data_IF_294812731715
#
_entry.id   IF_294812731715
#
_cell.length_a   1.000
_cell.length_b   1.000
_cell.length_c   1.000
_cell.angle_alpha   90.00
_cell.angle_beta   90.00
_cell.angle_gamma   90.00
#
_symmetry.space_group_name_H-M   'P 1'
#
loop_
_entity.id
_entity.type
_entity.pdbx_description
1 polymer ?
#
# COMPACT_ATOMS: atom_id res chain seq x y z
N UNK A 1 -17.34 -20.23 -0.74
CA UNK A 1 -16.48 -19.45 0.45
C UNK A 1 -17.11 -19.43 1.97
N UNK A 2 -16.47 -20.54 2.53
CA UNK A 2 -16.87 -20.80 4.04
C UNK A 2 -15.98 -19.41 5.31
N UNK A 3 -16.52 -18.80 5.04
CA UNK A 3 -16.41 -17.57 6.36
C UNK A 3 -15.77 -18.45 7.65
N UNK A 4 -15.01 -18.50 8.04
CA UNK A 4 -14.00 -18.83 9.00
C UNK A 4 -14.50 -18.28 10.59
N UNK A 5 -14.05 -18.77 11.77
CA UNK A 5 -14.84 -18.26 12.79
C UNK A 5 -14.30 -17.01 13.42
N UNK A 6 -13.02 -16.32 12.83
CA UNK A 6 -12.29 -15.27 13.20
C UNK A 6 -12.88 -13.90 12.38
N UNK A 7 -13.13 -14.24 11.18
CA UNK A 7 -13.67 -13.31 10.22
C UNK A 7 -15.18 -12.97 10.55
N UNK A 8 -15.88 -14.06 11.28
CA UNK A 8 -17.12 -13.89 11.54
C UNK A 8 -17.19 -13.43 12.76
N UNK A 9 -16.49 -12.94 13.76
CA UNK A 9 -16.23 -12.20 15.00
C UNK A 9 -15.65 -10.57 14.84
N UNK A 10 -14.73 -10.67 13.34
CA UNK A 10 -14.52 -9.39 13.20
C UNK A 10 -15.90 -8.50 12.47
N UNK A 11 -16.55 -9.44 12.20
CA UNK A 11 -17.65 -8.64 11.19
C UNK A 11 -18.75 -8.40 11.87
N UNK A 12 -19.08 -9.06 12.52
CA UNK A 12 -19.72 -9.01 13.62
C UNK A 12 -19.41 -7.50 14.64
N UNK A 13 -18.35 -7.56 15.06
CA UNK A 13 -17.75 -6.42 15.78
C UNK A 13 -17.84 -5.17 15.02
N UNK A 14 -17.24 -5.19 13.54
CA UNK A 14 -17.32 -3.89 12.84
C UNK A 14 -18.64 -3.48 12.73
N UNK A 15 -20.15 -4.41 12.73
CA UNK A 15 -20.99 -4.21 12.63
C UNK A 15 -21.57 -3.39 13.76
N UNK A 16 -21.42 -3.73 14.83
CA UNK A 16 -21.92 -3.27 16.30
C UNK A 16 -20.85 -1.68 16.42
N UNK A 17 -20.00 -1.37 16.11
CA UNK A 17 -19.39 -0.28 16.09
C UNK A 17 -19.69 0.56 14.52
N UNK A 18 -20.33 0.02 14.06
CA UNK A 18 -21.23 0.92 12.59
C UNK A 18 -22.57 1.45 13.32
N UNK A 19 -23.35 0.23 14.00
CA UNK A 19 -24.52 0.54 14.36
C UNK A 19 -24.13 1.71 15.70
N UNK A 20 -23.12 1.82 16.97
CA UNK A 20 -22.53 2.94 17.59
C UNK A 20 -22.31 4.16 16.99
N UNK A 21 -22.22 4.21 15.61
CA UNK A 21 -21.57 5.35 14.76
C UNK A 21 -23.27 6.01 14.27
N UNK A 22 -24.06 5.22 13.45
CA UNK A 22 -25.25 5.87 13.44
C UNK A 22 -26.32 5.89 14.41
N UNK A 23 -26.17 5.52 15.52
CA UNK A 23 -26.98 6.18 16.71
C UNK A 23 -26.65 7.41 17.28
N UNK A 24 -25.40 7.64 17.44
CA UNK A 24 -24.90 8.76 18.06
C UNK A 24 -24.74 9.94 17.30
N UNK A 25 -25.39 11.06 17.77
CA UNK A 25 -25.03 12.16 17.07
C UNK A 25 -23.68 13.04 17.20
N UNK A 26 -22.73 12.04 18.20
CA UNK A 26 -21.73 12.86 18.75
C UNK A 26 -20.34 11.32 18.53
N UNK A 27 -19.20 11.55 17.83
CA UNK A 27 -18.38 10.61 18.46
C UNK A 27 -16.74 11.14 18.71
N UNK A 28 -16.41 10.71 19.68
CA UNK A 28 -15.34 11.00 20.35
C UNK A 28 -13.98 10.43 18.81
N UNK A 29 -12.77 11.50 18.78
CA UNK A 29 -11.96 11.06 18.11
C UNK A 29 -11.98 9.87 18.49
N UNK A 30 -11.65 9.40 19.77
CA UNK A 30 -10.96 8.02 20.08
C UNK A 30 -12.03 6.88 19.54
N UNK A 31 -13.37 6.98 19.34
CA UNK A 31 -14.40 6.31 18.63
C UNK A 31 -13.82 6.03 17.29
N UNK A 32 -13.97 6.93 17.02
CA UNK A 32 -13.56 6.67 15.10
C UNK A 32 -12.36 6.23 15.10
N UNK A 33 -11.27 6.70 15.70
CA UNK A 33 -9.82 5.85 15.85
C UNK A 33 -10.04 4.53 15.63
N UNK A 34 -10.93 3.83 16.61
CA UNK A 34 -10.80 2.65 16.98
C UNK A 34 -12.05 1.59 16.10
N UNK A 35 -13.04 2.51 15.10
CA UNK A 35 -13.59 2.39 13.93
C UNK A 35 -12.86 1.78 13.28
N UNK A 36 -11.61 3.08 12.42
CA UNK A 36 -10.93 3.00 11.37
C UNK A 36 -10.45 1.69 11.83
N UNK A 37 -9.21 1.57 13.00
CA UNK A 37 -9.04 0.06 13.04
C UNK A 37 -9.50 -0.92 12.54
N UNK A 38 -10.56 -1.09 13.48
CA UNK A 38 -11.25 -2.21 13.12
C UNK A 38 -11.95 -2.45 11.83
N UNK A 39 -12.27 -1.50 11.14
CA UNK A 39 -12.71 -1.46 9.66
C UNK A 39 -11.16 -2.16 8.93
N UNK A 40 -9.74 -1.66 8.74
CA UNK A 40 -8.78 -1.61 8.37
C UNK A 40 -8.33 -3.35 8.78
N UNK A 41 -8.25 -3.84 10.01
CA UNK A 41 -8.61 -5.15 10.27
C UNK A 41 -9.27 -5.92 9.58
N UNK A 42 -10.98 -5.88 9.60
CA UNK A 42 -11.22 -6.83 9.06
C UNK A 42 -11.65 -6.78 7.27
N UNK A 43 -11.22 -5.79 6.96
CA UNK A 43 -10.82 -5.84 5.33
C UNK A 43 -9.59 -6.51 5.46
N UNK A 44 -8.43 -6.08 5.38
CA UNK A 44 -7.17 -7.17 5.93
C UNK A 44 -7.71 -9.00 5.83
N UNK A 45 -8.47 -8.90 6.63
CA UNK A 45 -8.72 -10.45 6.73
C UNK A 45 -9.81 -10.81 6.05
N UNK A 46 -10.84 -10.49 5.51
CA UNK A 46 -11.65 -10.62 3.96
C UNK A 46 -10.56 -10.71 2.96
N UNK A 47 -9.93 -9.67 2.65
CA UNK A 47 -8.88 -9.83 1.61
C UNK A 47 -7.88 -11.33 1.87
N UNK A 48 -7.35 -11.27 3.01
CA UNK A 48 -6.52 -12.98 2.83
C UNK A 48 -7.13 -14.48 2.90
N UNK A 49 -8.58 -13.95 2.99
CA UNK A 49 -9.70 -15.38 2.63
C UNK A 49 -9.65 -15.16 1.76
N UNK A 50 -9.84 -14.27 0.92
CA UNK A 50 -10.38 -14.06 -0.64
C UNK A 50 -8.80 -14.41 -1.68
N UNK A 51 -8.11 -14.10 -1.08
CA UNK A 51 -6.26 -14.62 -1.28
C UNK A 51 -6.26 -16.11 -1.52
N UNK A 52 -6.86 -16.88 -0.20
CA UNK A 52 -6.61 -18.24 0.15
C UNK A 52 -7.62 -19.00 -0.71
N UNK A 53 -8.82 -18.07 -0.81
CA UNK A 53 -9.81 -19.16 -1.89
C UNK A 53 -9.45 -19.49 -3.38
N UNK A 54 -8.61 -17.76 -4.25
CA UNK A 54 -8.61 -17.70 -5.32
C UNK A 54 -7.37 -18.71 -5.32
N UNK A 55 -6.42 -18.56 -4.60
CA UNK A 55 -5.02 -19.70 -4.54
C UNK A 55 -5.83 -21.29 -5.13
N UNK A 56 -6.59 -21.25 -4.23
CA UNK A 56 -7.09 -23.22 -4.03
C UNK A 56 -8.28 -23.08 -5.37
N UNK A 57 -8.46 -22.46 -6.20
CA UNK A 57 -9.43 -22.33 -7.60
C UNK A 57 -8.78 -22.64 -8.93
N UNK A 58 -9.01 -23.55 -9.39
CA UNK A 58 -8.52 -24.12 -10.44
C UNK A 58 -9.06 -22.85 -12.12
N UNK A 59 -10.13 -22.48 -11.72
CA UNK A 59 -10.76 -21.68 -12.81
C UNK A 59 -10.54 -20.44 -12.62
N UNK A 60 -10.27 -19.33 -13.20
CA UNK A 60 -9.87 -18.02 -13.18
C UNK A 60 -10.92 -17.35 -13.36
N UNK A 61 -12.37 -17.42 -13.81
CA UNK A 61 -13.44 -17.10 -13.79
C UNK A 61 -14.00 -17.42 -12.77
N UNK A 62 -13.93 -18.07 -11.55
CA UNK A 62 -14.37 -18.78 -10.34
C UNK A 62 -13.70 -17.47 -8.78
N UNK A 63 -12.30 -16.67 -9.39
CA UNK A 63 -11.80 -15.98 -8.77
C UNK A 63 -12.27 -14.89 -8.02
N UNK A 64 -12.38 -14.46 -7.24
CA UNK A 64 -13.05 -13.10 -6.53
C UNK A 64 -12.12 -12.14 -6.96
N UNK A 65 -12.54 -11.21 -8.42
CA UNK A 65 -11.74 -9.71 -8.03
C UNK A 65 -11.81 -9.10 -6.84
N UNK A 66 -11.15 -8.37 -6.35
CA UNK A 66 -10.63 -7.34 -5.42
C UNK A 66 -9.94 -5.89 -5.91
N UNK A 67 -10.43 -5.06 -4.96
CA UNK A 67 -10.00 -3.49 -5.12
C UNK A 67 -8.41 -3.77 -4.90
N UNK A 68 -7.87 -4.83 -4.73
CA UNK A 68 -6.60 -4.73 -4.35
C UNK A 68 -5.86 -4.86 -6.31
N UNK A 69 -6.56 -4.87 -7.11
CA UNK A 69 -6.07 -5.78 -8.51
C UNK A 69 -5.96 -4.11 -9.12
N UNK A 70 -6.13 -2.78 -8.43
CA UNK A 70 -5.70 -1.74 -8.93
C UNK A 70 -4.01 -1.47 -8.77
N UNK A 71 -3.58 -1.76 -7.45
CA UNK A 71 -1.82 -2.25 -7.71
C UNK A 71 -1.51 -2.42 -9.29
N UNK A 72 -0.77 -1.48 -9.85
CA UNK A 72 -0.33 -2.04 -10.70
C UNK A 72 1.42 -1.48 -10.83
N UNK A 73 2.47 -1.86 -11.45
CA UNK A 73 3.69 -2.23 -11.92
C UNK A 73 3.64 -2.56 -13.02
N UNK A 74 4.95 -1.37 -13.65
CA UNK A 74 5.67 -1.54 -14.85
C UNK A 74 6.86 -1.05 -15.07
N UNK A 75 7.51 -1.37 -16.01
CA UNK A 75 8.86 -1.39 -16.22
C UNK A 75 9.01 -0.41 -17.26
N UNK A 76 9.66 1.39 -17.50
CA UNK A 76 9.70 1.93 -18.34
C UNK A 76 10.91 2.45 -18.90
N UNK A 77 11.79 2.47 -19.71
CA UNK A 77 13.10 3.08 -19.30
C UNK A 77 13.91 2.77 -18.32
N UNK A 78 13.86 1.30 -17.85
CA UNK A 78 14.32 1.32 -16.65
C UNK A 78 14.30 2.15 -15.27
N UNK A 79 12.64 2.22 -15.73
CA UNK A 79 12.03 3.28 -13.91
C UNK A 79 11.36 1.78 -13.90
N UNK A 80 10.94 1.44 -12.57
CA UNK A 80 9.72 0.57 -12.16
C UNK A 80 9.09 1.38 -11.69
N UNK A 81 7.84 1.90 -12.22
CA UNK A 81 6.80 2.61 -12.16
C UNK A 81 5.80 1.73 -10.85
N UNK A 82 5.32 1.84 -10.12
CA UNK A 82 4.19 1.79 -9.43
C UNK A 82 3.06 2.19 -8.76
N UNK A 83 2.34 2.17 -8.91
CA UNK A 83 0.52 2.96 -9.00
C UNK A 83 0.27 2.23 -7.66
N UNK A 84 -0.14 2.99 -6.38
CA UNK A 84 -0.95 2.33 -5.45
C UNK A 84 -2.48 3.04 -5.21
N UNK A 85 -3.44 2.19 -5.03
CA UNK A 85 -4.61 3.52 -5.14
C UNK A 85 -5.11 3.71 -3.73
N UNK A 86 -4.27 4.43 -3.32
CA UNK A 86 -3.92 4.91 -1.76
C UNK A 86 -2.97 5.79 -1.45
N UNK A 87 -3.08 6.72 -0.60
CA UNK A 87 -1.62 7.50 -0.17
C UNK A 87 -1.62 6.75 0.88
N UNK A 88 -0.13 6.84 1.25
CA UNK A 88 0.29 6.08 2.35
C UNK A 88 0.03 6.65 3.74
N UNK A 89 -0.45 5.98 4.65
CA UNK A 89 -1.01 5.89 6.06
C UNK A 89 0.43 7.06 7.05
N UNK A 90 -0.20 7.83 7.65
CA UNK A 90 0.77 8.62 8.96
C UNK A 90 1.04 7.30 9.52
N UNK A 91 2.41 7.81 10.17
CA UNK A 91 3.02 6.78 11.51
C UNK A 91 1.97 6.59 12.41
N UNK A 92 1.17 7.66 12.59
CA UNK A 92 0.36 7.84 13.86
C UNK A 92 -1.03 6.71 13.62
N UNK A 93 -1.35 6.52 12.50
CA UNK A 93 -2.35 6.00 12.17
C UNK A 93 -1.84 4.18 11.32
N UNK A 94 -0.55 3.95 11.20
CA UNK A 94 -0.16 2.86 10.97
C UNK A 94 -0.67 1.38 12.01
N UNK A 95 -1.12 0.24 11.19
CA UNK A 95 -1.54 -0.56 12.20
C UNK A 95 -0.88 -1.73 11.50
N UNK A 96 -0.14 -2.98 11.91
CA UNK A 96 0.52 -3.98 11.51
C UNK A 96 -0.48 -4.15 10.37
N UNK A 97 -1.85 -4.22 10.50
CA UNK A 97 -2.51 -5.18 8.77
C UNK A 97 -2.50 -4.34 8.03
N UNK A 98 -2.53 -2.79 8.13
CA UNK A 98 -2.29 -2.09 7.13
C UNK A 98 -0.75 -1.81 5.98
N UNK A 99 -0.04 -1.83 7.16
CA UNK A 99 1.49 -2.28 6.79
C UNK A 99 1.39 -3.48 5.45
N UNK A 100 0.85 -4.67 6.67
CA UNK A 100 1.16 -5.71 5.86
C UNK A 100 0.06 -5.96 4.53
N UNK A 101 -0.56 -5.37 4.67
CA UNK A 101 -1.84 -5.13 3.15
C UNK A 101 -0.99 -4.54 2.07
N UNK A 102 -0.41 -3.17 2.54
CA UNK A 102 0.37 -2.36 1.34
C UNK A 102 1.34 -3.07 0.74
N UNK A 103 2.55 -4.35 1.69
CA UNK A 103 3.34 -4.91 1.79
C UNK A 103 3.25 -5.74 0.65
N UNK A 104 2.38 -6.73 0.88
CA UNK A 104 2.26 -8.06 0.45
C UNK A 104 1.50 -7.23 -1.32
N UNK A 105 0.85 -6.41 -1.40
CA UNK A 105 0.25 -6.01 -2.18
C UNK A 105 1.12 -5.70 -3.47
N UNK A 106 2.06 -4.51 -3.03
CA UNK A 106 3.49 -3.96 -3.85
C UNK A 106 4.32 -5.38 -4.16
N UNK A 107 4.40 -5.90 -3.03
CA UNK A 107 5.51 -7.02 -3.58
C UNK A 107 4.95 -8.04 -4.65
N UNK A 108 3.62 -8.33 -4.31
CA UNK A 108 2.89 -9.03 -5.57
C UNK A 108 3.42 -8.52 -6.38
N UNK A 109 2.79 -7.84 -7.05
CA UNK A 109 2.92 -7.07 -8.49
C UNK A 109 4.41 -6.59 -8.83
N UNK A 110 5.32 -6.42 -8.15
CA UNK A 110 6.73 -6.29 -8.16
C UNK A 110 7.43 -7.55 -8.74
N UNK A 111 7.12 -8.87 -8.12
CA UNK A 111 7.88 -10.04 -7.69
C UNK A 111 7.93 -10.15 -9.53
N UNK A 112 7.69 -9.81 -10.44
CA UNK A 112 7.69 -10.03 -12.06
C UNK A 112 8.99 -9.42 -12.27
N UNK A 113 10.13 -8.82 -11.66
CA UNK A 113 10.87 -7.65 -11.56
C UNK A 113 11.95 -7.94 -10.66
N UNK A 114 11.82 -9.30 -10.51
CA UNK A 114 13.14 -9.74 -9.16
C UNK A 114 14.32 -9.99 -10.15
N UNK A 115 15.34 -9.02 -9.25
CA UNK A 115 17.05 -9.01 -9.68
C UNK A 115 16.43 -7.71 -11.28
N UNK A 116 16.03 -6.78 -10.67
CA UNK A 116 15.80 -5.87 -12.14
C UNK A 116 16.98 -4.31 -11.64
N UNK A 117 17.28 -4.79 -10.45
CA UNK A 117 18.23 -3.59 -9.59
C UNK A 117 19.05 -4.16 -8.74
N UNK A 118 20.61 -4.19 -9.28
CA UNK A 118 21.67 -5.13 -8.29
C UNK A 118 22.51 -3.50 -7.81
N UNK A 119 22.71 -2.47 -8.23
CA UNK A 119 22.97 -1.34 -8.07
C UNK A 119 22.81 -0.39 -6.50
N UNK A 120 22.91 0.68 -6.41
CA UNK A 120 22.52 1.62 -5.40
C UNK A 120 21.07 2.46 -6.52
N UNK A 121 19.82 1.92 -5.33
CA UNK A 121 18.23 2.83 -5.88
C UNK A 121 18.14 3.77 -5.41
N UNK A 122 17.62 5.08 -6.16
CA UNK A 122 16.67 5.87 -5.85
C UNK A 122 14.76 5.26 -5.96
N UNK A 123 13.93 5.78 -4.93
CA UNK A 123 13.08 5.36 -4.78
C UNK A 123 12.59 6.98 -4.48
N UNK A 124 11.76 7.23 -5.73
CA UNK A 124 11.12 8.72 -5.34
C UNK A 124 9.53 8.54 -5.47
N UNK A 125 8.93 9.20 -4.53
CA UNK A 125 7.38 8.72 -4.02
C UNK A 125 7.11 9.75 -4.24
N UNK A 126 6.09 10.18 -5.15
CA UNK A 126 4.63 11.09 -4.71
C UNK A 126 3.70 10.47 -4.68
N UNK A 127 3.35 11.68 -3.09
CA UNK A 127 1.81 11.20 -2.83
C UNK A 127 0.83 12.19 -3.06
N UNK A 128 -0.20 11.98 -3.99
CA UNK A 128 -1.33 12.54 -3.89
C UNK A 128 -2.15 12.25 -3.18
N UNK A 129 -3.20 13.34 -2.74
CA UNK A 129 -4.11 13.80 -1.92
C UNK A 129 -5.11 15.13 -2.01
N UNK A 130 -6.03 15.04 -1.54
CA UNK A 130 -6.80 16.71 -1.67
C UNK A 130 -6.33 17.61 -0.57
N UNK A 131 -5.81 16.75 0.31
CA UNK A 131 -5.51 17.88 1.62
C UNK A 131 -3.83 17.95 1.36
N UNK A 132 -3.50 19.23 0.96
CA UNK A 132 -1.81 19.33 1.56
C UNK A 132 -1.33 19.93 2.64
N UNK A 133 -2.32 19.95 3.53
CA UNK A 133 -2.04 20.58 4.97
C UNK A 133 -1.37 19.19 5.64
N UNK A 134 -0.63 18.34 5.43
CA UNK A 134 0.01 17.25 6.05
C UNK A 134 1.60 17.41 5.52
N UNK A 135 2.26 16.88 6.85
CA UNK A 135 3.91 16.72 7.16
C UNK A 135 4.01 15.35 5.95
N UNK A 136 5.03 15.86 5.53
CA UNK A 136 5.57 14.58 4.07
C UNK A 136 6.14 13.40 5.28
N UNK A 137 6.98 14.11 5.96
CA UNK A 137 7.86 13.01 6.59
C UNK A 137 6.74 12.46 7.49
N UNK A 138 6.01 12.58 8.13
CA UNK A 138 4.23 12.17 9.08
C UNK A 138 4.10 10.54 7.96
N UNK A 139 4.60 10.69 6.78
CA UNK A 139 3.79 9.66 6.13
C UNK A 139 4.70 8.18 5.94
N UNK A 140 4.57 6.94 6.30
CA UNK A 140 4.93 5.76 6.77
C UNK A 140 4.80 4.97 5.21
N UNK A 141 6.85 5.47 4.73
CA UNK A 141 6.94 4.95 3.60
C UNK A 141 7.73 3.51 3.84
N UNK A 142 7.89 2.98 4.68
CA UNK A 142 8.35 1.72 5.27
C UNK A 142 7.86 0.39 4.59
N UNK A 143 6.59 0.44 4.13
CA UNK A 143 6.18 -1.08 3.51
C UNK A 143 6.76 -1.19 1.96
N UNK A 144 6.88 -0.03 1.26
CA UNK A 144 7.50 0.17 0.26
C UNK A 144 8.93 -0.42 0.15
N UNK A 145 9.70 -0.02 0.74
CA UNK A 145 11.26 -1.01 0.99
C UNK A 145 11.09 -2.46 1.03
N UNK A 146 10.15 -2.73 2.62
CA UNK A 146 10.35 -3.97 2.67
C UNK A 146 9.55 -4.95 1.46
N UNK A 147 8.63 -3.74 0.84
CA UNK A 147 7.86 -5.08 -0.47
C UNK A 147 9.25 -5.48 -1.46
N UNK A 148 9.74 -4.49 -1.79
CA UNK A 148 10.93 -4.06 -3.08
C UNK A 148 11.94 -5.52 -2.32
N UNK A 149 12.39 -5.35 -1.10
CA UNK A 149 13.29 -6.79 -0.92
C UNK A 149 12.43 -8.28 -0.85
N UNK A 150 11.10 -7.85 -0.10
CA UNK A 150 10.23 -9.59 -0.41
C UNK A 150 10.23 -9.39 -1.92
N UNK A 151 9.90 -9.08 -2.96
CA UNK A 151 10.20 -9.21 -3.98
C UNK A 151 11.05 -9.45 -4.37
N UNK A 152 12.74 -8.86 -4.13
CA UNK A 152 13.51 -8.98 -4.62
C UNK A 152 13.99 -8.12 -5.46
N UNK A 153 13.16 -7.35 -6.15
CA UNK A 153 13.21 -5.97 -7.02
C UNK A 153 14.61 -5.25 -6.63
N UNK A 154 15.06 -5.34 -5.04
CA UNK A 154 16.42 -4.84 -4.53
C UNK A 154 16.70 -5.58 -3.77
N UNK A 155 18.26 -5.39 -3.60
CA UNK A 155 18.51 -6.52 -2.92
C UNK A 155 18.61 -6.45 -1.28
N UNK A 156 18.75 -5.08 -0.98
CA UNK A 156 18.75 -4.99 0.53
C UNK A 156 18.02 -3.15 0.49
N UNK A 157 17.95 -2.77 1.74
CA UNK A 157 17.14 -1.38 2.25
C UNK A 157 18.60 -0.67 3.17
N UNK A 158 19.91 -0.89 3.59
CA UNK A 158 20.64 -0.04 3.67
C UNK A 158 21.77 1.14 3.39
N UNK A 159 22.07 2.16 4.47
CA UNK A 159 22.52 3.46 3.51
C UNK A 159 23.09 3.45 2.56
N UNK A 160 24.17 2.29 2.18
CA UNK A 160 24.45 2.21 0.94
C UNK A 160 24.20 1.98 -0.58
N UNK A 161 22.79 1.23 -0.41
CA UNK A 161 21.88 0.65 -1.64
C UNK A 161 20.73 1.53 -1.35
N UNK A 162 20.67 1.92 -0.61
CA UNK A 162 18.85 2.46 -0.98
C UNK A 162 18.92 4.53 -0.70
N UNK A 163 18.80 5.28 -1.27
CA UNK A 163 17.95 6.29 -1.15
C UNK A 163 16.75 6.74 -1.53
N UNK A 164 15.95 7.67 -0.82
CA UNK A 164 14.62 7.82 -1.23
C UNK A 164 14.28 9.35 -1.09
N UNK A 165 13.40 9.49 -1.94
CA UNK A 165 13.14 11.04 -2.05
C UNK A 165 11.60 10.77 -1.98
N UNK A 166 10.72 12.07 -1.17
CA UNK A 166 9.30 12.12 -1.20
C UNK A 166 8.69 13.79 -1.33
N UNK A 167 7.63 13.40 -2.39
CA UNK A 167 7.01 14.69 -3.03
C UNK A 167 5.91 14.60 -2.67
N UNK A 168 4.65 15.59 -2.08
CA UNK A 168 3.13 15.32 -1.66
C UNK A 168 2.85 16.27 -3.36
N UNK A 169 1.51 15.49 -3.74
CA UNK A 169 0.80 16.75 -5.14
C UNK A 169 -0.68 16.88 -4.84
N UNK A 170 -1.30 17.94 -5.59
CA UNK A 170 -2.35 17.81 -5.05
C UNK A 170 -2.94 16.92 -6.20
N UNK A 171 -4.40 16.10 -5.99
CA UNK A 171 -5.26 15.25 -6.47
C UNK A 171 -6.20 15.59 -6.27
N UNK A 172 -7.23 15.03 -7.17
CA UNK A 172 -9.16 14.74 -6.91
C UNK A 172 -8.99 13.32 -6.75
N UNK A 173 -8.01 12.59 -6.42
CA UNK A 173 -8.28 11.09 -6.47
C UNK A 173 -6.66 10.70 -5.71
N UNK A 174 -7.29 10.50 -4.85
CA UNK A 174 -6.15 10.11 -3.36
C UNK A 174 -5.06 8.96 -3.90
N UNK A 175 -3.92 8.91 -3.88
CA UNK A 175 -3.46 7.95 -4.89
C UNK A 175 -1.40 8.12 -3.95
N UNK A 176 -0.83 6.94 -4.87
CA UNK A 176 0.66 7.07 -4.34
C UNK A 176 1.19 6.34 -5.94
N UNK A 177 2.29 7.23 -6.22
CA UNK A 177 3.33 6.77 -7.71
C UNK A 177 4.48 6.51 -6.40
N UNK A 178 5.65 5.39 -7.03
CA UNK A 178 6.62 5.28 -6.76
C UNK A 178 7.20 4.73 -7.98
N UNK A 179 8.88 5.41 -8.06
CA UNK A 179 9.45 5.06 -8.93
C UNK A 179 10.95 4.87 -8.77
N UNK A 180 11.33 3.26 -8.83
CA UNK A 180 12.51 2.77 -8.69
C UNK A 180 13.82 3.07 -9.68
N UNK A 181 14.61 2.96 -9.48
CA UNK A 181 15.80 3.76 -10.75
C UNK A 181 16.87 3.32 -10.03
N UNK A 182 17.65 3.32 -11.06
CA UNK A 182 19.56 3.47 -10.64
C UNK A 182 19.72 4.78 -9.96
N UNK A 183 20.35 4.97 -8.74
CA UNK A 183 20.40 5.86 -8.46
C UNK A 183 21.88 6.87 -9.34
N UNK A 184 22.32 6.77 -10.16
CA UNK A 184 23.24 7.33 -11.28
C UNK A 184 22.63 7.80 -12.06
N UNK A 185 21.11 7.83 -12.32
CA UNK A 185 20.08 8.14 -13.22
C UNK A 185 18.92 9.44 -12.60
N UNK A 186 19.52 9.98 -11.41
CA UNK A 186 19.29 10.72 -10.54
C UNK A 186 18.46 12.08 -11.51
N UNK A 187 19.58 12.22 -12.30
CA UNK A 187 19.15 13.57 -13.62
C UNK A 187 18.38 13.71 -14.05
N UNK A 188 18.41 12.60 -14.83
CA UNK A 188 17.62 12.23 -15.86
C UNK A 188 16.41 12.34 -15.34
N UNK A 189 16.16 10.99 -14.33
CA UNK A 189 14.58 10.72 -14.19
C UNK A 189 14.36 11.85 -13.97
N UNK A 190 14.77 13.11 -13.17
CA UNK A 190 14.19 14.71 -12.39
C UNK A 190 13.62 15.27 -13.86
N UNK A 191 15.01 15.15 -14.60
CA UNK A 191 14.18 16.16 -15.74
C UNK A 191 13.20 15.41 -16.44
N UNK A 192 12.62 14.27 -16.35
CA UNK A 192 11.61 13.69 -16.91
C UNK A 192 10.13 13.46 -16.35
N UNK A 193 10.50 13.22 -15.02
CA UNK A 193 9.58 12.72 -14.09
C UNK A 193 9.14 14.35 -13.08
N UNK A 194 9.96 14.80 -12.70
CA UNK A 194 10.00 15.96 -11.95
C UNK A 194 9.23 17.14 -12.06
N UNK A 195 8.63 17.37 -12.46
CA UNK A 195 7.60 18.30 -13.35
C UNK A 195 6.84 19.20 -12.23
#
# INVERSE_FOLDING_TARGET
MIINENLQKNLLSLKQNVDLIVTNNSLTDLQIENFLRNFEKTRYNILSEIKLYNKNVEFEYEKIKTIDNEYKAELIDNVLKIYVPEVMPSYKNLKTHTHKRILLNIAEITKQYEGQFDNEVCIYIKLFDKILGWDVDNKFIKPIADALILSKVIQDDNMTKMSYCVKGEFSEIPHTEIYVFDSKNMNEFLAKYSI
#
